data_IF_081202514494
#
_entry.id   IF_081202514494
#
_cell.length_a   1.000
_cell.length_b   1.000
_cell.length_c   1.000
_cell.angle_alpha   90.00
_cell.angle_beta   90.00
_cell.angle_gamma   90.00
#
_symmetry.space_group_name_H-M   'P 1'
#
loop_
_entity.id
_entity.type
_entity.pdbx_description
1 polymer ?
#
# COMPACT_ATOMS: atom_id res chain seq x y z
N UNK A 1 20.38 -2.77 -12.81
CA UNK A 1 19.07 -3.59 -13.06
C UNK A 1 18.69 -3.49 -11.24
N UNK A 2 17.31 -2.28 -11.71
CA UNK A 2 16.63 -2.56 -9.82
C UNK A 2 16.40 -3.89 -9.85
N UNK A 3 16.54 -4.73 -9.10
CA UNK A 3 15.80 -6.30 -8.63
C UNK A 3 14.60 -5.78 -8.25
N UNK A 4 13.33 -6.43 -9.09
CA UNK A 4 11.63 -6.04 -8.49
C UNK A 4 11.94 -6.71 -7.32
N UNK A 5 10.96 -6.57 -6.33
CA UNK A 5 10.85 -6.65 -4.90
C UNK A 5 10.15 -7.87 -5.08
N UNK A 6 10.84 -8.98 -4.37
CA UNK A 6 10.00 -9.84 -4.30
C UNK A 6 8.93 -10.32 -2.87
N UNK A 7 8.05 -10.77 -2.96
CA UNK A 7 7.01 -10.57 -1.93
C UNK A 7 6.74 -11.95 -1.41
N UNK A 8 6.68 -12.26 -0.44
CA UNK A 8 6.32 -13.51 0.05
C UNK A 8 4.92 -13.62 1.04
N UNK A 9 4.37 -12.95 1.04
CA UNK A 9 2.88 -12.62 1.40
C UNK A 9 1.86 -13.29 0.40
N UNK A 10 0.99 -14.52 0.58
CA UNK A 10 0.32 -15.43 -0.55
C UNK A 10 -0.79 -14.48 -0.54
N UNK A 11 -1.33 -13.58 0.08
CA UNK A 11 -2.60 -12.77 -0.07
C UNK A 11 -1.87 -11.59 -0.97
N UNK A 12 -1.08 -10.98 -0.59
CA UNK A 12 -0.46 -9.86 -1.16
C UNK A 12 0.11 -10.24 -3.24
N UNK A 13 0.68 -11.34 -3.10
CA UNK A 13 0.65 -12.24 -4.35
C UNK A 13 -0.50 -12.49 -5.46
N UNK A 14 -1.92 -12.43 -4.90
CA UNK A 14 -3.20 -12.74 -4.85
C UNK A 14 -4.06 -11.60 -5.13
N UNK A 15 -3.08 -10.68 -4.78
CA UNK A 15 -3.51 -9.08 -5.10
C UNK A 15 -2.66 -8.49 -6.36
N UNK A 16 -1.41 -8.15 -6.35
CA UNK A 16 -0.94 -8.61 -7.35
C UNK A 16 -1.28 -9.05 -8.56
N UNK A 17 -1.71 -9.86 -8.45
CA UNK A 17 -2.27 -10.89 -9.90
C UNK A 17 -3.64 -10.22 -9.70
N UNK A 18 -4.13 -10.16 -9.35
CA UNK A 18 -5.93 -9.53 -9.41
C UNK A 18 -5.53 -7.88 -10.51
N UNK A 19 -4.63 -7.24 -10.04
CA UNK A 19 -3.97 -5.62 -10.41
C UNK A 19 -3.55 -6.45 -11.48
N UNK A 20 -2.93 -7.11 -12.48
CA UNK A 20 -2.18 -7.87 -13.30
C UNK A 20 -3.51 -7.80 -14.21
N UNK A 21 -4.23 -8.82 -14.09
CA UNK A 21 -5.12 -8.94 -14.71
C UNK A 21 -6.68 -8.10 -15.25
N UNK A 22 -6.30 -7.31 -14.28
CA UNK A 22 -7.41 -6.18 -14.54
C UNK A 22 -6.74 -5.00 -14.93
N UNK A 23 -5.38 -4.47 -14.75
CA UNK A 23 -5.34 -3.49 -15.61
C UNK A 23 -3.95 -3.38 -16.51
N UNK A 24 -3.72 -4.58 -16.28
CA UNK A 24 -2.03 -5.16 -17.44
C UNK A 24 -0.67 -5.33 -16.61
N UNK A 25 -0.08 -5.22 -17.09
CA UNK A 25 1.70 -5.90 -16.51
C UNK A 25 2.36 -4.93 -15.31
N UNK A 26 2.24 -5.65 -13.87
CA UNK A 26 2.87 -4.82 -13.13
C UNK A 26 4.04 -5.32 -12.67
N UNK A 27 4.89 -4.15 -12.20
CA UNK A 27 6.18 -4.39 -11.66
C UNK A 27 6.14 -3.84 -10.18
N UNK A 28 6.48 -5.06 -9.55
CA UNK A 28 6.99 -4.82 -8.27
C UNK A 28 8.08 -3.80 -7.96
N UNK A 29 7.99 -2.57 -8.04
CA UNK A 29 8.85 -1.50 -7.53
C UNK A 29 10.06 -2.25 -6.02
N UNK A 30 9.46 -2.31 -5.01
CA UNK A 30 9.50 -2.79 -3.77
C UNK A 30 8.81 -3.72 -2.94
N UNK A 31 9.18 -4.59 -2.26
CA UNK A 31 8.26 -5.98 -1.63
C UNK A 31 9.07 -6.18 -0.27
N UNK A 32 9.31 -7.56 0.02
CA UNK A 32 10.17 -7.70 1.54
C UNK A 32 10.99 -6.98 1.60
N UNK A 33 11.49 -6.18 3.18
CA UNK A 33 12.35 -5.81 3.52
C UNK A 33 12.85 -6.15 4.53
N UNK A 34 14.06 -6.39 5.08
CA UNK A 34 15.08 -7.24 6.21
C UNK A 34 15.73 -5.85 6.73
N UNK A 35 15.80 -4.40 6.48
CA UNK A 35 16.46 -3.20 6.58
C UNK A 35 15.38 -2.07 6.32
N UNK A 36 15.85 -0.97 7.56
CA UNK A 36 14.88 0.17 7.30
C UNK A 36 15.82 1.01 6.54
N UNK A 37 15.40 1.39 5.35
CA UNK A 37 16.22 2.69 4.67
C UNK A 37 16.21 4.19 5.81
N UNK A 38 17.29 4.84 5.22
CA UNK A 38 17.52 5.80 5.99
C UNK A 38 16.52 6.98 5.90
N UNK A 39 15.75 7.33 7.18
CA UNK A 39 14.80 8.46 7.08
C UNK A 39 13.55 7.50 6.87
N UNK A 40 13.48 5.78 7.07
CA UNK A 40 12.06 5.26 6.51
C UNK A 40 11.57 4.74 7.92
N UNK A 41 10.36 4.53 8.18
CA UNK A 41 9.38 4.20 9.15
C UNK A 41 9.93 3.07 9.39
N UNK A 42 10.46 3.09 10.97
CA UNK A 42 10.52 1.46 12.19
C UNK A 42 9.63 0.42 12.32
N UNK A 43 8.58 0.69 11.24
CA UNK A 43 7.01 0.44 11.63
C UNK A 43 6.39 -0.05 10.73
N UNK A 44 7.09 0.07 9.12
CA UNK A 44 6.34 -0.37 7.83
C UNK A 44 6.32 -1.74 8.08
N UNK A 45 4.88 -1.62 7.43
CA UNK A 45 4.51 -3.13 6.70
C UNK A 45 5.61 -3.80 5.81
N UNK A 46 6.54 -3.31 5.07
CA UNK A 46 7.23 -3.89 3.91
C UNK A 46 8.44 -4.69 5.15
N UNK A 47 8.68 -4.39 6.01
CA UNK A 47 9.64 -4.90 7.67
C UNK A 47 8.99 -6.41 7.74
N UNK A 48 7.77 -6.27 7.57
CA UNK A 48 6.75 -7.44 8.01
C UNK A 48 6.70 -8.74 6.84
N UNK A 49 6.78 -7.78 6.09
CA UNK A 49 6.56 -8.74 4.25
C UNK A 49 5.03 -8.75 4.81
N UNK A 50 4.67 -7.66 4.39
CA UNK A 50 3.47 -7.25 4.32
C UNK A 50 2.29 -6.04 3.64
N UNK A 51 3.80 -5.80 2.60
CA UNK A 51 3.27 -5.01 2.10
C UNK A 51 4.44 -4.86 0.50
N UNK A 52 4.06 -4.37 -0.26
CA UNK A 52 4.94 -4.34 -1.85
C UNK A 52 4.16 -2.36 -2.21
N UNK A 53 5.01 -1.88 -2.96
CA UNK A 53 5.11 -1.38 -3.89
C UNK A 53 5.48 -1.39 -5.54
N UNK A 54 4.18 -0.99 -5.83
CA UNK A 54 3.80 -1.53 -7.59
C UNK A 54 3.41 -0.22 -8.30
N UNK A 55 3.33 -0.75 -9.71
CA UNK A 55 3.60 0.10 -10.99
C UNK A 55 2.95 -0.47 -11.91
N UNK A 56 1.86 0.34 -12.46
CA UNK A 56 1.01 -0.60 -13.75
C UNK A 56 1.63 -0.26 -15.23
N UNK A 57 2.07 -0.99 -16.18
CA UNK A 57 2.35 -0.09 -17.37
C UNK A 57 1.31 0.59 -17.70
N UNK A 58 2.09 1.95 -18.27
CA UNK A 58 1.17 2.96 -19.05
C UNK A 58 0.38 3.51 -18.24
N UNK A 59 0.10 3.37 -16.59
CA UNK A 59 -0.59 4.35 -15.94
C UNK A 59 0.87 5.35 -15.00
N UNK A 60 0.42 6.33 -15.04
CA UNK A 60 1.04 7.27 -13.47
C UNK A 60 0.67 6.41 -12.47
N UNK A 61 1.26 6.90 -11.05
CA UNK A 61 0.86 6.66 -9.96
C UNK A 61 -0.18 7.08 -9.42
N UNK A 62 -0.98 8.17 -9.84
CA UNK A 62 -2.41 8.75 -9.43
C UNK A 62 -3.19 7.94 -10.35
N UNK A 63 -3.23 8.00 -12.03
CA UNK A 63 -3.97 6.97 -12.40
C UNK A 63 -3.89 5.63 -11.68
N UNK A 64 -2.94 4.84 -11.26
CA UNK A 64 -3.43 3.52 -10.66
C UNK A 64 -4.05 3.98 -9.34
N UNK A 65 -3.74 4.65 -8.70
CA UNK A 65 -4.08 5.04 -7.06
C UNK A 65 -5.70 5.20 -7.52
N UNK A 66 -6.28 5.76 -8.45
CA UNK A 66 -7.99 6.19 -8.62
C UNK A 66 -8.44 4.81 -9.26
N UNK A 67 -8.10 4.22 -10.00
CA UNK A 67 -8.02 2.47 -10.49
C UNK A 67 -8.34 1.76 -9.49
N UNK A 68 -7.52 1.64 -8.59
CA UNK A 68 -7.72 0.69 -7.02
C UNK A 68 -8.74 0.94 -6.40
N UNK A 69 -9.17 2.20 -6.19
CA UNK A 69 -9.96 2.61 -5.31
C UNK A 69 -11.11 2.43 -5.84
N UNK A 70 -11.59 2.83 -7.32
CA UNK A 70 -12.59 2.34 -7.81
C UNK A 70 -12.75 0.89 -7.82
N UNK A 71 -12.08 0.21 -8.29
CA UNK A 71 -11.86 -1.74 -8.26
C UNK A 71 -11.56 -1.89 -6.73
N UNK A 72 -12.03 -1.42 -6.09
CA UNK A 72 -11.66 -2.30 -4.65
C UNK A 72 -12.42 -3.00 -4.19
N UNK A 73 -13.28 -3.58 -4.60
CA UNK A 73 -14.18 -4.74 -4.02
C UNK A 73 -13.71 -5.90 -4.46
N UNK A 74 -13.30 -5.90 -5.92
CA UNK A 74 -12.83 -6.50 -7.18
C UNK A 74 -11.57 -6.99 -6.51
N UNK A 75 -10.77 -5.86 -6.27
CA UNK A 75 -9.21 -6.75 -5.93
C UNK A 75 -8.73 -6.94 -4.78
N UNK A 76 -10.05 -5.95 -3.75
CA UNK A 76 -9.16 -6.31 -2.27
C UNK A 76 -10.07 -7.22 -1.28
N UNK A 77 -10.99 -7.56 -2.40
CA UNK A 77 -12.43 -9.04 -1.22
C UNK A 77 -13.69 -7.78 -0.78
N UNK A 78 -14.63 -8.14 -0.37
CA UNK A 78 -15.65 -7.70 0.03
C UNK A 78 -15.90 -6.85 1.43
N UNK A 79 -14.40 -6.88 2.03
CA UNK A 79 -14.85 -6.40 3.75
C UNK A 79 -14.39 -4.73 3.69
N UNK A 80 -15.39 -4.26 4.57
CA UNK A 80 -15.68 -3.17 4.66
C UNK A 80 -15.56 -2.29 6.07
N UNK A 81 -15.60 -0.99 6.44
CA UNK A 81 -15.18 -0.48 7.63
C UNK A 81 -14.08 -0.78 8.46
N UNK A 82 -14.32 -1.40 9.98
CA UNK A 82 -13.37 -2.10 10.68
C UNK A 82 -12.88 -2.62 10.28
N UNK A 83 -13.19 -3.96 9.74
CA UNK A 83 -13.24 -5.07 9.06
C UNK A 83 -12.15 -5.19 7.96
N UNK A 84 -12.07 -3.98 7.36
CA UNK A 84 -10.83 -3.77 6.02
C UNK A 84 -9.51 -3.58 6.62
N UNK A 85 -8.47 -4.27 6.24
CA UNK A 85 -7.19 -4.44 6.18
C UNK A 85 -5.96 -4.12 5.39
N UNK A 86 -6.53 -3.71 4.42
CA UNK A 86 -5.55 -3.58 3.44
C UNK A 86 -5.37 -1.95 3.16
N UNK A 87 -4.06 -1.54 2.64
CA UNK A 87 -3.67 -0.39 2.61
C UNK A 87 -3.02 -0.25 1.35
N UNK A 88 -3.79 1.27 1.37
CA UNK A 88 -4.12 1.31 -0.17
C UNK A 88 -3.52 3.18 0.05
N UNK A 89 -2.17 3.24 -0.28
CA UNK A 89 -1.20 4.69 -0.29
C UNK A 89 -0.66 5.00 -1.64
N UNK A 90 -0.27 6.41 -2.19
CA UNK A 90 -0.29 7.19 -2.77
C UNK A 90 1.27 7.97 -2.04
N UNK A 91 2.16 7.16 -2.22
CA UNK A 91 3.38 7.85 -2.06
C UNK A 91 3.64 9.33 -3.07
N UNK A 92 3.65 10.05 -2.70
CA UNK A 92 4.06 11.79 -3.98
C UNK A 92 5.96 11.71 -3.57
N UNK A 93 6.10 12.97 -4.75
CA UNK A 93 7.45 12.69 -5.25
C UNK A 93 8.19 12.98 -4.23
N UNK A 94 8.12 13.88 -3.44
CA UNK A 94 8.64 14.56 -2.10
C UNK A 94 8.99 13.24 -1.04
N UNK A 95 8.31 12.22 -0.91
CA UNK A 95 8.21 10.92 0.09
C UNK A 95 10.23 10.71 0.23
N UNK A 96 10.39 11.01 1.46
CA UNK A 96 12.02 9.67 1.84
C UNK A 96 12.27 8.03 1.19
N UNK A 97 10.81 7.37 0.95
CA UNK A 97 10.67 6.18 0.26
C UNK A 97 10.62 6.03 -1.04
N UNK A 98 12.11 5.82 -1.24
CA UNK A 98 12.15 5.33 -3.19
C UNK A 98 11.49 6.19 -3.95
N UNK A 99 10.63 7.52 -4.18
CA UNK A 99 10.17 8.08 -4.79
C UNK A 99 8.73 8.28 -5.07
N UNK A 100 8.42 8.42 -6.06
CA UNK A 100 6.42 8.81 -6.40
C UNK A 100 6.07 7.06 -6.84
N UNK A 101 5.25 6.58 -6.22
CA UNK A 101 4.85 5.27 -6.48
C UNK A 101 3.11 5.06 -5.21
N UNK A 102 2.99 3.53 -5.94
CA UNK A 102 1.62 3.33 -5.22
C UNK A 102 2.07 2.11 -4.14
N UNK A 103 1.56 2.20 -2.67
CA UNK A 103 2.08 1.40 -2.05
C UNK A 103 0.52 0.48 -1.86
N UNK A 104 0.79 -1.08 -1.40
CA UNK A 104 -0.37 -1.74 -1.09
C UNK A 104 0.37 -2.74 0.21
N UNK A 105 -0.47 -2.63 1.44
CA UNK A 105 -0.09 -3.44 2.51
C UNK A 105 -1.64 -3.71 3.29
N UNK A 106 -0.72 -4.96 3.92
CA UNK A 106 -2.20 -5.59 4.58
C UNK A 106 -1.52 -5.35 6.02
N UNK A 107 -2.83 -5.36 6.82
CA UNK A 107 -2.68 -5.03 8.36
C UNK A 107 -2.82 -6.12 9.10
N UNK A 108 -1.90 -7.10 9.59
CA UNK A 108 -2.43 -8.02 10.44
C UNK A 108 -3.61 -7.81 11.34
N UNK A 109 -4.44 -9.15 11.77
CA UNK A 109 -5.79 -8.59 13.13
C UNK A 109 -4.76 -8.46 14.60
N UNK A 110 -3.89 -9.27 14.56
CA UNK A 110 -2.62 -9.55 15.91
C UNK A 110 -1.90 -8.15 15.32
N UNK A 111 -2.19 -7.25 14.66
CA UNK A 111 -0.67 -6.67 14.24
C UNK A 111 -1.19 -4.91 15.53
N UNK A 112 -0.24 -4.78 16.15
CA UNK A 112 -0.61 -4.10 17.73
C UNK A 112 0.96 -3.13 17.48
N UNK A 113 1.05 -2.08 16.76
CA UNK A 113 2.05 -1.36 17.02
C UNK A 113 2.26 -0.95 18.06
N UNK A 114 3.03 -0.74 18.76
CA UNK A 114 3.25 -0.43 19.95
C UNK A 114 3.10 1.02 20.71
N UNK A 115 2.29 1.86 19.92
CA UNK A 115 1.35 2.66 20.60
C UNK A 115 0.55 2.64 20.48
N UNK A 116 -0.09 1.64 21.52
CA UNK A 116 -1.31 1.85 22.21
C UNK A 116 -2.82 2.18 21.89
N UNK A 117 -2.97 1.96 20.33
CA UNK A 117 -4.13 1.98 19.62
C UNK A 117 -4.19 0.72 18.62
N UNK A 118 -5.39 -0.16 18.63
CA UNK A 118 -5.54 -0.79 17.68
C UNK A 118 -5.93 -0.35 16.37
N UNK A 119 -4.55 -0.36 15.44
CA UNK A 119 -4.64 0.00 14.48
C UNK A 119 -5.95 -0.62 13.44
N UNK A 120 -6.96 0.26 13.38
CA UNK A 120 -7.99 -0.71 12.05
C UNK A 120 -7.37 -0.45 11.25
N UNK A 121 -7.78 -1.09 10.05
CA UNK A 121 -7.14 -1.12 9.07
C UNK A 121 -8.16 0.10 8.15
N UNK A 122 -7.15 0.76 7.75
CA UNK A 122 -8.08 1.96 6.81
C UNK A 122 -7.27 2.07 5.68
N UNK A 123 -8.53 2.52 4.76
CA UNK A 123 -7.55 2.72 3.68
C UNK A 123 -7.47 4.22 3.45
N UNK A 124 -6.27 4.26 3.79
CA UNK A 124 -5.68 5.66 3.59
C UNK A 124 -5.70 6.15 2.85
N UNK A 125 -6.81 6.75 2.04
CA UNK A 125 -7.14 7.93 1.06
C UNK A 125 -6.50 8.83 0.90
N UNK A 126 -5.76 9.57 0.17
CA UNK A 126 -5.05 10.63 0.06
C UNK A 126 -3.66 11.06 0.77
N UNK A 127 -2.39 10.36 0.66
CA UNK A 127 -1.43 11.53 1.02
C UNK A 127 -1.06 12.55 -0.34
N UNK A 128 -1.75 13.53 -0.66
CA UNK A 128 -1.32 14.30 -1.53
C UNK A 128 -2.04 16.06 -1.25
N UNK A 129 -0.93 16.57 -0.50
CA UNK A 129 -0.94 17.80 -0.81
C UNK A 129 0.25 18.21 0.18
N UNK A 130 1.56 18.86 -0.96
CA UNK A 130 2.56 19.47 -0.35
C UNK A 130 3.43 19.31 0.86
N UNK A 131 3.09 18.75 1.97
CA UNK A 131 4.39 18.25 2.86
C UNK A 131 3.57 16.77 3.36
N UNK A 132 4.43 15.85 3.60
CA UNK A 132 4.55 14.80 4.37
C UNK A 132 4.89 14.95 5.80
N UNK A 133 3.27 14.87 6.46
CA UNK A 133 2.54 14.81 7.44
C UNK A 133 1.53 14.39 7.74
N UNK A 134 1.59 12.59 8.03
CA UNK A 134 0.60 11.92 8.52
C UNK A 134 -0.47 13.25 8.88
N UNK A 135 -1.76 13.30 8.17
CA UNK A 135 -2.66 13.94 8.31
C UNK A 135 -3.98 12.66 8.21
N UNK A 136 -4.25 11.66 9.15
CA UNK A 136 -5.24 10.94 9.09
C UNK A 136 -6.82 11.29 9.00
N UNK A 137 -7.11 11.51 7.54
CA UNK A 137 -8.50 11.51 7.43
C UNK A 137 -9.33 10.04 7.69
N UNK A 138 -10.12 10.00 8.64
CA UNK A 138 -10.68 8.51 8.59
C UNK A 138 -12.22 8.84 7.77
N UNK A 139 -12.08 7.26 6.77
CA UNK A 139 -13.54 7.44 5.46
C UNK A 139 -14.57 7.01 6.75
N UNK A 140 -15.22 8.29 6.89
CA UNK A 140 -16.78 8.03 6.82
C UNK A 140 -17.30 7.64 5.62
N UNK A 141 -18.24 6.31 5.99
CA UNK A 141 -19.16 6.17 4.88
C UNK A 141 -20.03 7.51 4.46
N UNK A 142 -20.49 7.49 3.09
CA UNK A 142 -21.96 7.90 3.07
C UNK A 142 -23.17 7.20 4.48
#
# INVERSE_FOLDING_TARGET
>A
MKRMGRISDPRLLKVVQAIADRFGDVTVISGDRDFVPNGGAKESLHLLNEAADVSVAGKTPEQLFELLIAARQEIFGQETGAAFRWQIILHGPGTKTEGHHVHIGYVPPDHVFRRSRPFMGYVVEGLFKGKTYSAYTPYVAP
#
